data_IF_130727039490
#
_entry.id   IF_130727039490
#
_cell.length_a   1.000
_cell.length_b   1.000
_cell.length_c   1.000
_cell.angle_alpha   90.00
_cell.angle_beta   90.00
_cell.angle_gamma   90.00
#
_symmetry.space_group_name_H-M   'P 1'
#
loop_
_entity.id
_entity.type
_entity.pdbx_description
1 polymer ?
#
# COMPACT_ATOMS: atom_id res chain seq x y z
N UNK A 1 -2.37 -13.60 14.32
CA UNK A 1 -2.97 -12.80 13.49
C UNK A 1 -1.71 -12.15 12.87
N UNK A 2 -2.15 -12.20 11.36
CA UNK A 2 -1.07 -10.83 10.62
C UNK A 2 -1.42 -9.60 10.59
N UNK A 3 -0.27 -9.00 11.48
CA UNK A 3 0.03 -7.35 11.81
C UNK A 3 0.27 -6.99 10.17
N UNK A 4 -0.06 -7.55 8.86
CA UNK A 4 0.87 -7.64 7.87
C UNK A 4 -0.25 -7.05 6.64
N UNK A 5 -0.11 -6.58 5.85
CA UNK A 5 -0.80 -5.91 4.12
C UNK A 5 -0.09 -6.88 3.52
N UNK A 6 -0.76 -7.25 2.66
CA UNK A 6 -0.51 -7.80 1.27
C UNK A 6 -0.87 -7.23 0.03
N UNK A 7 -0.22 -6.26 -0.60
CA UNK A 7 -0.29 -5.57 -1.52
C UNK A 7 -0.03 -6.62 -2.77
N UNK A 8 -1.38 -6.14 -4.10
CA UNK A 8 -0.96 -6.98 -5.25
C UNK A 8 -1.12 -5.88 -6.27
N UNK A 9 -0.57 -6.08 -7.41
CA UNK A 9 -0.18 -5.79 -8.50
C UNK A 9 -0.21 -6.51 -9.60
N UNK A 10 -0.46 -5.76 -10.94
CA UNK A 10 -0.55 -6.78 -12.33
C UNK A 10 0.84 -6.00 -13.01
N UNK A 11 1.74 -6.00 -13.79
CA UNK A 11 2.52 -5.31 -14.83
C UNK A 11 1.81 -4.38 -15.41
N UNK A 12 2.40 -3.02 -15.35
CA UNK A 12 1.78 -2.02 -15.65
C UNK A 12 1.54 -0.57 -14.57
N UNK A 13 1.08 0.36 -15.45
CA UNK A 13 0.70 1.28 -14.55
C UNK A 13 -1.01 1.88 -14.88
N UNK A 14 -1.79 2.03 -13.39
CA UNK A 14 -3.16 2.87 -13.51
C UNK A 14 -3.05 4.80 -14.21
N UNK A 15 -3.80 4.86 -14.47
CA UNK A 15 -4.35 6.39 -14.84
C UNK A 15 -3.42 7.19 -13.86
N UNK A 16 -3.23 7.13 -13.02
CA UNK A 16 -2.45 8.00 -12.04
C UNK A 16 -0.72 7.72 -11.90
N UNK A 17 -0.30 6.88 -12.81
CA UNK A 17 1.04 6.32 -12.63
C UNK A 17 1.39 5.51 -11.38
N UNK A 18 0.50 5.30 -10.74
CA UNK A 18 0.40 3.73 -9.64
C UNK A 18 0.47 2.59 -10.35
N UNK A 19 0.78 1.74 -9.27
CA UNK A 19 0.77 0.08 -9.94
C UNK A 19 -0.64 -0.35 -10.22
N UNK A 20 -0.80 -0.85 -11.38
CA UNK A 20 -2.20 -1.63 -12.39
C UNK A 20 -2.71 -2.20 -11.02
N UNK A 21 -3.88 -2.41 -10.19
CA UNK A 21 -4.51 -3.38 -9.60
C UNK A 21 -4.27 -4.75 -10.42
N UNK A 22 -4.58 -5.95 -8.91
CA UNK A 22 -5.08 -6.85 -9.62
C UNK A 22 -6.64 -7.23 -9.98
N UNK A 23 -6.62 -7.59 -11.21
CA UNK A 23 -8.36 -7.74 -11.63
C UNK A 23 -9.85 -8.17 -10.60
N UNK A 24 -9.32 -9.25 -10.13
CA UNK A 24 -10.00 -10.02 -9.26
C UNK A 24 -9.79 -9.75 -7.56
N UNK A 25 -8.93 -8.88 -6.66
CA UNK A 25 -8.45 -8.50 -5.48
C UNK A 25 -7.89 -7.21 -5.11
N UNK A 26 -7.76 -6.56 -6.25
CA UNK A 26 -7.48 -5.25 -6.13
C UNK A 26 -6.05 -5.28 -5.44
N UNK A 27 -5.77 -3.94 -5.24
CA UNK A 27 -4.47 -3.66 -4.59
C UNK A 27 -3.61 -4.06 -3.76
N UNK A 28 -4.60 -4.66 -2.46
CA UNK A 28 -4.66 -5.41 -1.48
C UNK A 28 -5.62 -6.28 -1.33
N UNK A 29 -4.92 -7.38 -0.44
CA UNK A 29 -5.65 -9.07 -0.11
C UNK A 29 -6.12 -8.45 0.68
N UNK A 30 -7.55 -8.94 1.35
CA UNK A 30 -8.57 -8.85 2.19
C UNK A 30 -8.48 -9.61 2.84
N UNK A 31 -7.90 -10.29 3.75
CA UNK A 31 -8.26 -11.87 4.67
C UNK A 31 -9.14 -11.56 5.69
N UNK A 32 -10.56 -10.46 5.78
CA UNK A 32 -11.35 -10.29 6.60
C UNK A 32 -12.38 -8.88 5.63
N UNK A 33 -13.26 -9.74 6.40
CA UNK A 33 -14.38 -8.51 5.74
C UNK A 33 -15.78 -8.60 6.67
N UNK A 34 -16.60 -7.88 6.19
CA UNK A 34 -17.73 -7.31 6.71
C UNK A 34 -18.67 -8.48 7.05
N UNK A 35 -19.85 -8.70 8.01
CA UNK A 35 -20.99 -9.58 8.53
C UNK A 35 -21.94 -9.75 6.83
N UNK A 36 -21.48 -10.75 6.09
CA UNK A 36 -22.54 -11.09 5.09
C UNK A 36 -21.95 -11.14 3.70
N UNK A 37 -20.19 -10.35 3.72
CA UNK A 37 -19.62 -11.07 2.69
C UNK A 37 -18.47 -11.68 2.85
N UNK A 38 -17.98 -12.46 1.53
CA UNK A 38 -16.95 -13.20 2.04
C UNK A 38 -15.57 -12.94 2.11
N UNK A 39 -15.00 -13.04 3.01
CA UNK A 39 -13.18 -12.79 2.90
C UNK A 39 -12.70 -12.90 1.60
N UNK A 40 -11.88 -12.29 1.43
CA UNK A 40 -11.15 -12.46 -0.39
C UNK A 40 -10.30 -13.86 -0.26
N UNK A 41 -10.07 -14.65 0.89
CA UNK A 41 -9.60 -15.91 1.38
C UNK A 41 -8.59 -15.75 2.38
N UNK A 42 -7.56 -16.62 2.48
CA UNK A 42 -6.58 -16.88 3.23
C UNK A 42 -5.29 -16.40 2.79
N UNK A 43 -4.25 -15.81 3.44
CA UNK A 43 -2.47 -15.89 2.97
C UNK A 43 -1.88 -15.88 4.31
N UNK A 44 -0.60 -16.39 3.63
CA UNK A 44 0.45 -17.32 4.89
C UNK A 44 1.46 -16.59 4.28
N UNK A 45 3.00 -16.94 5.20
CA UNK A 45 4.11 -16.37 4.44
C UNK A 45 4.32 -17.61 5.03
N UNK A 46 5.51 -18.02 4.18
CA UNK A 46 6.33 -18.97 4.02
C UNK A 46 8.25 -18.44 4.05
N UNK A 47 8.99 -19.47 4.46
CA UNK A 47 10.26 -18.42 4.32
C UNK A 47 11.08 -19.88 4.07
N UNK A 48 12.33 -19.25 2.87
CA UNK A 48 13.30 -19.98 2.32
C UNK A 48 14.48 -18.90 3.10
N UNK A 49 15.47 -19.91 3.72
CA UNK A 49 16.66 -19.38 4.24
C UNK A 49 17.51 -19.37 3.14
N UNK A 50 18.16 -17.88 3.66
CA UNK A 50 19.15 -17.87 2.60
C UNK A 50 20.63 -17.57 3.44
N UNK A 51 21.21 -18.25 3.30
CA UNK A 51 22.81 -18.24 4.35
C UNK A 51 23.54 -17.44 3.10
N UNK A 52 24.76 -17.13 3.89
CA UNK A 52 25.72 -15.50 3.46
C UNK A 52 26.87 -15.60 4.63
N UNK A 53 27.64 -14.95 4.34
CA UNK A 53 28.96 -15.39 5.37
C UNK A 53 29.09 -13.27 5.11
N UNK A 54 29.61 -12.89 6.49
CA UNK A 54 29.76 -11.00 6.50
C UNK A 54 31.46 -11.46 5.94
N UNK A 55 32.05 -10.36 6.31
CA UNK A 55 33.57 -10.27 5.67
C UNK A 55 34.02 -10.75 6.33
N UNK A 56 34.18 -10.67 7.34
CA UNK A 56 35.19 -11.55 8.37
C UNK A 56 35.58 -12.86 9.37
N UNK A 57 33.86 -13.23 7.76
CA UNK A 57 33.67 -15.21 7.98
C UNK A 57 32.85 -14.88 8.37
N UNK A 58 32.23 -14.41 9.79
CA UNK A 58 30.68 -14.87 10.47
C UNK A 58 29.87 -15.69 9.31
N UNK A 59 29.29 -16.64 9.46
CA UNK A 59 28.12 -16.96 8.85
C UNK A 59 26.82 -16.46 9.59
N UNK A 60 25.88 -16.11 8.50
CA UNK A 60 24.25 -15.64 8.70
C UNK A 60 23.25 -16.68 7.80
N UNK A 61 22.28 -16.46 8.16
CA UNK A 61 20.97 -16.90 7.40
C UNK A 61 19.79 -15.87 8.15
N UNK A 62 19.49 -15.50 6.12
CA UNK A 62 18.18 -14.24 6.19
C UNK A 62 17.40 -15.87 6.38
N UNK A 63 16.11 -14.50 5.90
CA UNK A 63 14.56 -15.92 5.75
C UNK A 63 14.12 -14.50 4.53
N UNK A 64 13.98 -15.17 3.66
CA UNK A 64 13.56 -15.03 2.36
C UNK A 64 11.72 -14.96 2.23
N UNK A 65 11.27 -13.97 2.85
CA UNK A 65 9.36 -14.21 2.63
C UNK A 65 8.97 -14.49 1.31
N UNK A 66 8.24 -15.74 1.21
CA UNK A 66 6.99 -15.54 0.28
C UNK A 66 5.67 -15.86 0.96
N UNK A 67 4.45 -15.22 0.09
CA UNK A 67 3.82 -14.91 0.02
C UNK A 67 2.56 -16.46 -0.66
N UNK A 68 2.19 -17.10 0.49
CA UNK A 68 1.20 -18.35 0.02
C UNK A 68 -0.60 -18.08 0.28
N UNK A 69 -1.21 -18.26 -0.63
CA UNK A 69 -2.84 -18.25 -0.73
C UNK A 69 -2.76 -19.55 -0.62
N UNK A 70 -3.57 -19.65 0.39
CA UNK A 70 -4.28 -20.72 0.49
C UNK A 70 -6.01 -20.99 0.15
N UNK A 71 -6.11 -19.89 0.27
CA UNK A 71 -7.81 -19.95 -0.29
C UNK A 71 -7.81 -18.67 -0.55
N UNK A 72 -9.03 -18.74 -1.87
CA UNK A 72 -9.12 -17.71 -3.01
C UNK A 72 -10.81 -17.89 -3.19
N UNK A 73 -11.20 -17.11 -2.62
CA UNK A 73 -12.92 -16.81 -2.52
C UNK A 73 -13.75 -16.25 -3.82
N UNK A 74 -13.00 -15.53 -4.79
CA UNK A 74 -13.68 -14.42 -6.16
C UNK A 74 -12.80 -15.66 -7.20
N UNK A 75 -12.07 -16.69 -7.09
CA UNK A 75 -11.23 -17.27 -8.11
C UNK A 75 -10.64 -17.14 -8.18
N UNK A 76 -9.52 -17.69 -9.45
CA UNK A 76 -7.87 -17.51 -9.25
C UNK A 76 -7.63 -15.70 -9.54
N UNK A 77 -6.19 -15.92 -9.36
CA UNK A 77 -5.89 -14.65 -9.53
C UNK A 77 -5.10 -14.24 -10.92
N UNK A 78 -5.04 -13.03 -11.54
CA UNK A 78 -3.98 -13.16 -12.40
C UNK A 78 -2.11 -14.19 -12.68
N UNK A 79 -2.51 -14.62 -13.95
CA UNK A 79 -0.63 -15.48 -13.64
C UNK A 79 0.16 -14.49 -13.45
N UNK A 80 0.28 -13.42 -13.58
CA UNK A 80 1.47 -12.58 -12.65
C UNK A 80 1.07 -11.46 -12.78
N UNK A 81 0.32 -12.04 -11.19
CA UNK A 81 0.28 -11.03 -10.32
C UNK A 81 1.48 -10.88 -9.23
N UNK A 82 1.75 -9.50 -9.17
CA UNK A 82 2.61 -9.41 -7.93
C UNK A 82 2.48 -9.35 -6.48
N UNK A 83 3.55 -10.01 -5.87
CA UNK A 83 3.15 -9.06 -4.23
C UNK A 83 4.02 -8.31 -3.57
N UNK A 84 3.78 -8.05 -2.63
CA UNK A 84 4.41 -7.57 -1.25
C UNK A 84 3.54 -7.51 0.03
N UNK A 85 4.72 -8.33 0.42
CA UNK A 85 4.33 -8.28 1.88
C UNK A 85 4.88 -7.46 2.85
N UNK A 86 3.62 -6.55 3.50
CA UNK A 86 4.16 -5.36 4.63
C UNK A 86 3.28 -5.21 6.02
N UNK A 87 4.47 -4.46 6.46
CA UNK A 87 4.01 -4.67 7.79
C UNK A 87 4.38 -2.58 7.95
N UNK A 88 2.72 -2.20 8.25
CA UNK A 88 2.67 -1.11 8.45
C UNK A 88 3.70 -0.02 9.40
N UNK A 89 4.23 1.18 8.77
CA UNK A 89 4.71 2.13 9.06
C UNK A 89 4.69 2.40 11.27
N UNK A 90 5.23 2.78 11.40
CA UNK A 90 5.25 3.53 12.98
C UNK A 90 4.62 5.21 12.59
N UNK A 91 2.92 5.47 12.98
CA UNK A 91 2.82 6.44 12.88
C UNK A 91 3.48 7.44 13.61
N UNK A 92 3.99 7.51 15.06
CA UNK A 92 4.53 8.68 15.41
C UNK A 92 5.62 8.90 14.53
N UNK A 93 6.09 10.25 14.94
CA UNK A 93 6.83 11.29 13.74
C UNK A 93 6.53 11.51 13.03
N UNK A 94 5.26 11.32 12.22
CA UNK A 94 4.74 11.29 10.27
C UNK A 94 4.46 12.61 9.98
N UNK A 95 4.07 13.46 10.92
CA UNK A 95 4.04 14.87 11.30
C UNK A 95 5.62 15.83 11.04
N UNK A 96 6.44 14.88 11.59
CA UNK A 96 7.82 15.93 11.49
C UNK A 96 7.91 15.52 9.79
N UNK A 97 7.89 13.88 9.58
CA UNK A 97 8.68 14.14 7.73
C UNK A 97 7.55 15.22 6.94
N UNK A 98 6.61 15.10 7.53
CA UNK A 98 6.07 16.10 6.65
C UNK A 98 6.15 17.28 6.26
N UNK A 99 6.86 18.14 7.08
CA UNK A 99 7.66 19.60 7.17
C UNK A 99 8.84 19.76 6.84
N UNK A 100 9.55 18.20 6.78
CA UNK A 100 11.05 18.91 5.94
C UNK A 100 10.63 19.15 4.87
N UNK A 101 11.70 20.21 4.11
CA UNK A 101 11.20 20.74 3.15
C UNK A 101 11.61 19.81 1.79
N UNK A 102 10.37 20.27 0.87
CA UNK A 102 11.05 19.53 -0.31
C UNK A 102 12.42 19.39 -1.10
N UNK A 103 13.13 20.87 -1.14
CA UNK A 103 14.66 20.73 -1.42
C UNK A 103 15.09 19.95 -0.64
N UNK A 104 15.18 19.99 0.84
CA UNK A 104 16.01 19.00 1.22
C UNK A 104 16.12 17.27 1.17
N UNK A 105 15.24 16.96 0.42
CA UNK A 105 14.34 15.31 -0.02
C UNK A 105 15.23 15.65 -0.96
N UNK A 106 15.15 16.37 -2.32
CA UNK A 106 15.27 16.20 -3.76
C UNK A 106 16.95 16.40 -3.47
N UNK A 107 17.80 17.36 -2.85
CA UNK A 107 19.05 16.92 -2.45
C UNK A 107 19.69 16.26 -2.21
N UNK A 108 18.95 14.92 -1.93
CA UNK A 108 19.82 13.46 -1.87
C UNK A 108 19.60 12.72 -2.88
N UNK A 109 18.72 13.37 -3.90
CA UNK A 109 18.77 12.12 -5.35
C UNK A 109 20.24 11.86 -5.88
N UNK A 110 20.75 10.37 -5.81
CA UNK A 110 21.70 10.33 -6.75
C UNK A 110 21.18 9.35 -7.69
N UNK A 111 20.79 9.35 -8.72
CA UNK A 111 20.07 8.45 -9.75
C UNK A 111 20.39 7.59 -10.34
N UNK A 112 22.71 8.17 -10.48
CA UNK A 112 23.16 7.15 -11.34
C UNK A 112 24.69 7.25 -9.99
N UNK A 113 23.95 7.06 -8.59
CA UNK A 113 24.88 6.12 -7.63
C UNK A 113 26.57 7.01 -7.96
N UNK A 114 26.39 8.63 -8.08
CA UNK A 114 27.75 9.12 -8.54
C UNK A 114 28.98 9.21 -7.19
N UNK A 115 28.11 8.79 -6.32
CA UNK A 115 29.21 8.63 -5.22
C UNK A 115 29.79 6.95 -4.74
N UNK A 116 29.14 6.59 -6.13
CA UNK A 116 30.23 5.16 -5.75
C UNK A 116 29.31 3.96 -4.55
N UNK A 117 28.53 4.59 -3.82
CA UNK A 117 27.89 4.14 -2.25
C UNK A 117 27.22 2.68 -2.59
N UNK A 118 26.60 2.44 -4.09
CA UNK A 118 25.77 1.25 -4.35
C UNK A 118 24.24 1.99 -4.35
N UNK A 119 23.78 2.87 -4.04
CA UNK A 119 22.60 2.87 -3.61
C UNK A 119 22.20 4.50 -4.72
N UNK A 120 21.33 3.83 -5.63
CA UNK A 120 20.44 5.08 -6.03
C UNK A 120 19.49 5.68 -6.08
N UNK A 121 19.37 7.03 -5.21
CA UNK A 121 18.40 7.60 -4.53
C UNK A 121 17.48 8.73 -5.50
N UNK A 122 16.04 8.25 -5.86
CA UNK A 122 15.60 8.44 -6.27
C UNK A 122 14.33 9.22 -5.99
N UNK A 123 13.53 10.18 -6.28
CA UNK A 123 12.25 10.96 -6.13
C UNK A 123 11.16 10.34 -6.42
N UNK A 124 10.24 9.91 -5.39
CA UNK A 124 8.72 9.38 -6.47
C UNK A 124 7.66 10.35 -6.37
N UNK A 125 7.78 10.87 -7.71
CA UNK A 125 6.34 11.89 -8.27
C UNK A 125 5.58 11.02 -8.16
N UNK A 126 4.21 11.45 -7.20
CA UNK A 126 2.67 11.00 -6.86
C UNK A 126 1.62 11.65 -7.31
N UNK A 127 0.45 11.50 -7.58
CA UNK A 127 -0.63 12.12 -7.97
C UNK A 127 -1.22 12.59 -6.66
N UNK A 128 -1.26 14.06 -6.00
CA UNK A 128 -1.38 14.20 -5.31
C UNK A 128 -3.36 14.90 -5.57
N UNK A 129 -4.49 13.67 -4.87
CA UNK A 129 -5.53 14.33 -5.30
C UNK A 129 -6.44 15.18 -4.47
N UNK A 130 -5.44 16.01 -3.22
CA UNK A 130 -5.70 17.37 -3.19
C UNK A 130 -5.49 18.46 -3.76
N UNK A 131 -4.48 18.84 -4.56
CA UNK A 131 -4.15 19.37 -5.56
C UNK A 131 -4.14 19.07 -7.11
N UNK A 132 -4.41 17.92 -7.41
CA UNK A 132 -4.95 17.63 -8.91
C UNK A 132 -3.63 17.96 -9.75
N UNK A 133 -2.47 17.80 -9.03
CA UNK A 133 -1.00 17.54 -9.54
C UNK A 133 -0.53 16.46 -9.47
N UNK A 134 0.77 16.54 -10.26
CA UNK A 134 2.05 15.52 -9.34
C UNK A 134 2.92 16.68 -8.56
N UNK A 135 3.10 15.54 -6.83
CA UNK A 135 4.05 15.90 -5.82
C UNK A 135 4.87 15.44 -5.68
N UNK A 136 5.97 15.39 -4.46
CA UNK A 136 6.66 14.62 -3.89
C UNK A 136 6.53 13.74 -3.00
N UNK A 137 6.37 12.25 -3.26
CA UNK A 137 5.77 11.30 -2.19
C UNK A 137 7.47 11.43 -1.46
N UNK A 138 6.12 10.69 0.29
CA UNK A 138 6.84 10.94 1.06
C UNK A 138 6.55 9.92 2.11
N UNK A 139 5.33 9.76 2.39
CA UNK A 139 4.56 8.44 3.15
C UNK A 139 4.55 6.94 2.48
N UNK A 140 4.52 5.75 3.00
CA UNK A 140 4.53 4.14 2.84
C UNK A 140 5.95 4.25 2.52
N UNK A 141 6.25 2.78 1.99
CA UNK A 141 6.93 2.09 2.13
C UNK A 141 8.37 2.36 0.79
N UNK A 142 7.34 3.32 -0.30
CA UNK A 142 7.63 3.46 -1.66
C UNK A 142 7.66 4.63 -1.70
N UNK A 143 7.36 5.50 -0.60
CA UNK A 143 6.76 6.67 -0.62
C UNK A 143 5.91 7.63 -1.79
N UNK A 144 4.74 6.48 -2.06
CA UNK A 144 3.88 6.73 -2.72
C UNK A 144 2.91 7.59 -2.20
N UNK A 145 2.73 8.30 -1.15
CA UNK A 145 1.85 9.29 -0.97
C UNK A 145 2.46 10.25 -0.78
N UNK A 146 2.15 11.41 -1.19
CA UNK A 146 2.57 13.12 -0.94
C UNK A 146 2.04 13.81 0.26
N UNK A 147 1.02 13.44 0.73
CA UNK A 147 0.72 13.66 2.53
C UNK A 147 0.33 13.24 2.95
N UNK A 148 0.19 13.26 4.63
CA UNK A 148 0.15 12.56 5.67
C UNK A 148 -1.40 12.33 5.28
N UNK A 149 -2.40 13.26 4.95
CA UNK A 149 -3.71 13.19 5.00
C UNK A 149 -4.01 12.35 3.65
N UNK A 150 -3.56 12.78 2.87
CA UNK A 150 -3.52 11.22 1.50
C UNK A 150 -3.52 9.65 2.11
N UNK A 151 -2.54 9.72 3.15
CA UNK A 151 -1.84 8.31 3.54
C UNK A 151 -3.11 7.76 4.44
N UNK A 152 -3.63 8.77 5.31
CA UNK A 152 -4.25 8.49 6.66
C UNK A 152 -5.84 7.83 5.92
N UNK A 153 -6.45 8.45 4.48
CA UNK A 153 -7.35 8.51 4.16
C UNK A 153 -7.29 7.31 3.45
N UNK A 154 -6.37 6.85 2.54
CA UNK A 154 -5.98 6.10 1.73
C UNK A 154 -6.06 4.42 2.95
N UNK A 155 -4.89 4.70 3.77
CA UNK A 155 -5.29 3.22 4.66
C UNK A 155 -6.74 2.87 5.29
N UNK A 156 -7.44 4.45 6.01
CA UNK A 156 -8.46 4.12 5.84
C UNK A 156 -9.58 3.30 5.37
N UNK A 157 -9.48 3.61 3.76
CA UNK A 157 -10.38 3.35 2.69
C UNK A 157 -10.14 1.51 2.44
N UNK A 158 -8.57 1.23 2.37
CA UNK A 158 -7.82 -0.06 2.06
C UNK A 158 -7.97 -0.57 2.90
N UNK A 159 -7.86 -0.52 4.50
CA UNK A 159 -7.42 -1.48 5.40
C UNK A 159 -8.86 -1.53 6.02
N UNK A 160 -9.79 -0.68 6.54
CA UNK A 160 -10.87 -0.85 7.06
C UNK A 160 -11.84 -0.36 6.47
N UNK A 161 -12.27 -0.16 5.33
CA UNK A 161 -13.16 -0.01 3.88
C UNK A 161 -13.94 1.58 4.53
N UNK A 162 -13.44 2.34 5.61
CA UNK A 162 -14.21 3.46 5.46
C UNK A 162 -13.46 4.97 4.42
N UNK A 163 -15.16 5.34 3.52
CA UNK A 163 -14.61 5.96 2.99
C UNK A 163 -14.64 7.53 3.07
N UNK A 164 -14.12 8.56 2.26
CA UNK A 164 -13.76 9.47 2.15
C UNK A 164 -14.38 10.50 1.45
N UNK A 165 -13.74 12.17 1.08
CA UNK A 165 -13.90 12.60 0.04
C UNK A 165 -12.91 12.56 -1.30
N UNK A 166 -11.96 12.05 -0.67
CA UNK A 166 -11.32 11.60 -1.76
C UNK A 166 -10.89 10.30 -2.04
N UNK A 167 -11.40 8.89 -1.23
CA UNK A 167 -12.14 8.00 -1.58
C UNK A 167 -13.14 7.60 -1.42
N UNK A 168 -13.93 7.85 -2.46
CA UNK A 168 -15.77 8.17 -2.24
C UNK A 168 -16.33 6.77 -2.44
N UNK A 169 -15.26 5.57 -2.67
CA UNK A 169 -15.75 4.09 -3.07
C UNK A 169 -15.11 3.30 -2.41
N UNK A 170 -16.46 2.09 -2.11
CA UNK A 170 -14.59 0.77 -1.48
C UNK A 170 -14.65 0.56 -2.76
N UNK A 171 -13.42 0.19 -1.76
CA UNK A 171 -12.32 -1.05 -2.17
C UNK A 171 -13.00 -2.26 -2.67
N UNK A 172 -14.26 -2.52 -3.84
CA UNK A 172 -14.69 -3.73 -4.05
C UNK A 172 -14.16 -3.71 -5.93
N UNK A 173 -12.98 -4.50 -6.11
CA UNK A 173 -13.05 -5.15 -7.83
C UNK A 173 -14.28 -5.82 -8.08
N UNK A 174 -14.89 -5.41 -9.43
CA UNK A 174 -15.88 -5.82 -10.38
C UNK A 174 -16.14 -6.93 -9.91
N UNK A 175 -15.33 -8.20 -10.03
CA UNK A 175 -15.49 -9.76 -9.74
C UNK A 175 -16.18 -10.18 -8.15
N UNK A 176 -16.52 -9.03 -7.27
CA UNK A 176 -16.48 -9.29 -5.94
C UNK A 176 -17.98 -8.50 -5.83
N UNK A 177 -19.00 -9.50 -6.51
CA UNK A 177 -20.66 -8.70 -5.70
C UNK A 177 -20.89 -8.51 -4.93
N UNK A 178 -20.73 -9.66 -3.86
CA UNK A 178 -21.55 -9.56 -3.00
C UNK A 178 -20.80 -8.15 -2.14
N UNK A 179 -19.69 -8.18 -2.14
CA UNK A 179 -18.66 -6.77 -1.98
C UNK A 179 -19.66 -5.61 -2.29
N UNK A 180 -19.60 -5.57 -3.67
CA UNK A 180 -20.32 -4.20 -4.21
C UNK A 180 -21.80 -3.95 -3.68
N UNK A 181 -22.83 -5.03 -3.50
CA UNK A 181 -23.73 -5.06 -2.96
C UNK A 181 -24.32 -4.76 -1.77
N UNK A 182 -23.26 -4.95 -0.87
CA UNK A 182 -23.47 -4.91 0.79
C UNK A 182 -23.62 -3.32 1.18
N UNK A 183 -22.93 -2.85 0.18
CA UNK A 183 -22.70 -1.66 0.16
C UNK A 183 -24.16 -0.49 -0.12
N UNK A 184 -24.86 -1.28 -0.63
CA UNK A 184 -26.05 -0.62 -0.78
C UNK A 184 -27.65 -0.28 0.41
N UNK A 185 -27.01 -0.82 1.58
CA UNK A 185 -27.85 -0.79 3.20
C UNK A 185 -27.70 0.42 3.83
N UNK A 186 -27.04 1.24 3.40
CA UNK A 186 -26.08 2.70 3.95
C UNK A 186 -25.88 3.84 3.87
N UNK A 187 -26.52 4.62 4.16
CA UNK A 187 -26.50 6.37 3.35
C UNK A 187 -24.67 6.37 3.42
N UNK A 188 -24.35 6.55 2.31
CA UNK A 188 -23.06 6.80 2.01
C UNK A 188 -23.12 8.22 2.47
N UNK A 189 -22.75 8.52 3.70
CA UNK A 189 -22.32 10.20 4.01
C UNK A 189 -20.78 9.83 3.72
N UNK A 190 -20.65 10.75 2.94
CA UNK A 190 -19.26 10.95 2.76
C UNK A 190 -19.19 11.77 4.07
N UNK A 191 -18.12 12.01 5.48
CA UNK A 191 -17.61 12.81 6.49
C UNK A 191 -16.85 13.42 6.09
N UNK A 192 -17.15 14.82 5.60
CA UNK A 192 -16.03 15.84 4.46
C UNK A 192 -15.34 16.55 6.06
N UNK A 193 -15.49 16.08 6.93
CA UNK A 193 -14.55 16.61 8.29
C UNK A 193 -13.60 15.90 9.14
N UNK A 194 -13.79 14.25 9.00
CA UNK A 194 -13.28 13.88 9.77
C UNK A 194 -11.44 13.41 9.49
N UNK A 195 -11.15 13.68 8.32
CA UNK A 195 -9.50 14.25 7.95
C UNK A 195 -9.38 15.31 8.90
N UNK A 196 -9.99 16.44 8.80
CA UNK A 196 -9.89 17.61 9.30
C UNK A 196 -9.80 17.27 10.90
N UNK A 197 -10.65 17.04 11.44
CA UNK A 197 -10.39 16.94 13.04
C UNK A 197 -9.23 15.77 13.64
N UNK A 198 -8.75 15.43 12.99
CA UNK A 198 -7.10 14.65 13.82
C UNK A 198 -5.94 15.49 14.11
N UNK A 199 -5.86 16.77 13.69
CA UNK A 199 -5.35 17.72 13.02
C UNK A 199 -5.19 18.93 14.07
N UNK A 200 -5.90 19.09 15.01
CA UNK A 200 -6.11 20.08 16.19
C UNK A 200 -5.60 20.06 17.39
#
# INVERSE_FOLDING_TARGET
>A
MLSMLVRLSVPGEDADGGPLPEPTYGGQFQPFAVLGVASEGSVVLEYDDVPGTYGDGEAYVLRRPRVVFDTLSYGPMASDVMTSARVAPGMAGLGLLEIVPEADILSREDPEDADGDGISGRANWVWDMEQGALALGRFGWKAGQPSLLLQTAGAFNGDIGITTMFFRDQNCPAPQVDCASALTGGEREAFPGFCRVIWH
#
